data_IF_634042345487
#
_entry.id   IF_634042345487
#
_cell.length_a   1.000
_cell.length_b   1.000
_cell.length_c   1.000
_cell.angle_alpha   90.00
_cell.angle_beta   90.00
_cell.angle_gamma   90.00
#
_symmetry.space_group_name_H-M   'P 1'
#
loop_
_entity.id
_entity.type
_entity.pdbx_description
1 polymer ?
#
# COMPACT_ATOMS: atom_id res chain seq x y z
N UNK A 1 -9.82 19.46 -28.48
CA UNK A 1 -8.16 18.63 -28.97
C UNK A 1 -7.63 18.88 -27.58
N UNK A 2 -7.52 20.00 -26.97
CA UNK A 2 -6.68 20.83 -25.74
C UNK A 2 -6.96 20.06 -24.54
N UNK A 3 -8.40 20.27 -24.35
CA UNK A 3 -9.02 19.74 -22.84
C UNK A 3 -9.34 18.59 -22.81
N UNK A 4 -8.72 17.18 -23.94
CA UNK A 4 -9.17 15.96 -23.85
C UNK A 4 -7.44 15.51 -23.56
N UNK A 5 -6.28 16.10 -23.53
CA UNK A 5 -5.04 15.84 -23.47
C UNK A 5 -5.35 16.25 -21.69
N UNK A 6 -5.22 17.60 -21.39
CA UNK A 6 -5.89 18.11 -19.97
C UNK A 6 -6.28 16.63 -19.07
N UNK A 7 -7.78 16.61 -19.46
CA UNK A 7 -8.42 15.53 -18.87
C UNK A 7 -7.33 14.02 -18.82
N UNK A 8 -7.28 13.98 -19.80
CA UNK A 8 -6.15 12.46 -19.94
C UNK A 8 -5.19 12.57 -18.86
N UNK A 9 -4.28 13.60 -18.93
CA UNK A 9 -3.44 14.06 -18.49
C UNK A 9 -3.47 14.19 -16.95
N UNK A 10 -4.77 14.62 -16.22
CA UNK A 10 -4.77 15.07 -14.97
C UNK A 10 -5.53 13.44 -14.56
N UNK A 11 -6.33 12.63 -15.08
CA UNK A 11 -6.64 11.21 -14.79
C UNK A 11 -5.50 10.54 -14.64
N UNK A 12 -4.49 10.68 -15.70
CA UNK A 12 -3.32 9.85 -15.71
C UNK A 12 -2.62 10.22 -14.45
N UNK A 13 -2.02 11.49 -14.12
CA UNK A 13 -1.53 11.26 -12.83
C UNK A 13 -2.23 11.56 -11.76
N UNK A 14 -3.61 11.06 -11.74
CA UNK A 14 -4.65 11.06 -10.71
C UNK A 14 -4.03 10.29 -9.21
N UNK A 15 -3.57 8.85 -10.03
CA UNK A 15 -3.15 7.79 -8.89
C UNK A 15 -1.19 7.50 -7.63
N UNK A 16 -0.67 8.88 -9.37
CA UNK A 16 0.48 9.62 -8.92
C UNK A 16 0.32 10.44 -7.70
N UNK A 17 -0.30 11.10 -7.88
CA UNK A 17 -1.02 12.10 -6.88
C UNK A 17 -1.56 11.63 -5.67
N UNK A 18 -2.45 10.43 -5.22
CA UNK A 18 -3.11 9.76 -4.10
C UNK A 18 -1.45 9.41 -3.44
N UNK A 19 -0.62 8.60 -4.23
CA UNK A 19 0.04 8.09 -3.61
C UNK A 19 1.17 9.03 -2.86
N UNK A 20 1.96 10.09 -3.88
CA UNK A 20 2.39 11.22 -3.23
C UNK A 20 2.33 12.16 -1.90
N UNK A 21 0.79 12.16 -1.92
CA UNK A 21 -0.18 12.62 -0.72
C UNK A 21 0.01 11.61 0.18
N UNK A 22 -0.09 10.19 0.46
CA UNK A 22 0.21 8.82 1.00
C UNK A 22 1.39 9.10 2.15
N UNK A 23 2.48 8.83 1.06
CA UNK A 23 4.13 9.23 1.57
C UNK A 23 4.26 10.06 2.04
N UNK A 24 3.95 11.58 1.59
CA UNK A 24 4.53 12.54 2.15
C UNK A 24 2.97 12.63 3.66
N UNK A 25 2.22 12.17 3.80
CA UNK A 25 1.73 11.99 5.40
C UNK A 25 2.42 11.38 5.74
N UNK A 26 2.53 10.05 5.86
CA UNK A 26 3.52 9.37 6.27
C UNK A 26 5.13 9.80 6.56
N UNK A 27 5.60 10.77 5.86
CA UNK A 27 7.04 10.98 6.34
C UNK A 27 6.69 11.72 7.66
N UNK A 28 5.52 12.88 7.33
CA UNK A 28 5.42 13.79 8.36
C UNK A 28 4.25 12.95 9.48
N UNK A 29 4.34 11.97 9.67
CA UNK A 29 3.40 11.10 10.91
C UNK A 29 2.01 11.74 11.09
N UNK A 30 1.43 12.26 9.61
CA UNK A 30 0.16 12.62 9.62
C UNK A 30 -1.22 11.39 9.14
N UNK A 31 -0.98 10.95 10.59
CA UNK A 31 -1.97 9.51 10.48
C UNK A 31 -3.53 9.72 10.05
N UNK A 32 -3.84 11.24 10.39
CA UNK A 32 -5.06 11.37 9.82
C UNK A 32 -5.64 11.22 8.51
N UNK A 33 -4.68 11.76 7.95
CA UNK A 33 -4.54 11.92 6.24
C UNK A 33 -4.00 10.35 5.75
N UNK A 34 -3.17 9.74 6.27
CA UNK A 34 -3.06 8.13 5.88
C UNK A 34 -3.99 7.94 6.29
N UNK A 35 -5.15 7.78 7.43
CA UNK A 35 -6.42 6.96 7.15
C UNK A 35 -7.51 7.08 6.41
N UNK A 36 -7.35 8.95 6.23
CA UNK A 36 -8.59 9.18 5.33
C UNK A 36 -8.43 8.55 3.92
N UNK A 37 -6.79 7.98 3.43
CA UNK A 37 -6.05 7.84 1.91
C UNK A 37 -6.68 6.17 1.84
N UNK A 38 -7.16 5.83 3.02
CA UNK A 38 -7.19 4.22 2.77
C UNK A 38 -9.37 4.31 2.43
N UNK A 39 -9.17 2.85 1.40
CA UNK A 39 -10.72 2.58 1.00
C UNK A 39 -11.87 2.63 1.93
N UNK A 40 -12.83 3.40 1.61
CA UNK A 40 -13.89 3.51 2.24
C UNK A 40 -15.07 1.64 2.67
N UNK A 41 -14.11 0.88 2.11
CA UNK A 41 -14.46 -0.23 2.69
C UNK A 41 -13.77 -1.07 3.32
N UNK A 42 -12.25 -0.53 3.62
CA UNK A 42 -11.52 -1.09 4.73
C UNK A 42 -11.80 -0.67 5.80
N UNK A 43 -12.14 0.81 6.08
CA UNK A 43 -12.76 1.07 7.02
C UNK A 43 -14.01 0.62 7.38
N UNK A 44 -15.46 0.65 6.67
CA UNK A 44 -16.24 0.30 6.95
C UNK A 44 -16.80 -1.11 7.64
N UNK A 45 -15.60 -2.13 6.91
CA UNK A 45 -15.72 -3.64 7.67
C UNK A 45 -14.45 -3.38 8.82
N UNK A 46 -14.00 -2.77 9.11
CA UNK A 46 -13.41 -2.78 10.55
C UNK A 46 -11.65 -3.09 10.17
N UNK A 47 -11.85 -3.82 8.67
CA UNK A 47 -10.30 -4.11 8.43
C UNK A 47 -9.27 -3.34 8.91
N UNK A 48 -9.65 -2.16 8.79
CA UNK A 48 -8.13 -1.04 9.58
C UNK A 48 -9.22 0.05 10.68
N UNK A 49 -8.40 0.44 11.56
CA UNK A 49 -8.98 1.58 12.63
C UNK A 49 -7.70 2.24 12.53
N UNK A 50 -8.25 3.59 13.23
CA UNK A 50 -7.09 4.94 13.50
C UNK A 50 -6.13 4.28 14.51
N UNK A 51 -6.51 3.52 14.95
CA UNK A 51 -5.47 3.14 16.16
C UNK A 51 -4.45 1.83 15.55
N UNK A 52 -4.94 0.88 14.95
CA UNK A 52 -4.01 -0.10 13.58
C UNK A 52 -3.44 0.76 13.23
N UNK A 53 -3.39 1.89 12.64
CA UNK A 53 -2.56 2.88 11.45
C UNK A 53 -1.60 3.07 12.59
N UNK A 54 -1.76 3.39 13.71
CA UNK A 54 -0.93 3.96 14.50
C UNK A 54 -0.33 2.96 14.76
N UNK A 55 -0.50 1.80 15.31
CA UNK A 55 0.29 1.23 15.89
C UNK A 55 1.77 0.89 14.82
N UNK A 56 0.79 0.43 13.66
CA UNK A 56 1.21 0.39 12.39
C UNK A 56 2.34 1.16 11.84
N UNK A 57 2.39 2.20 12.06
CA UNK A 57 3.23 3.37 12.01
C UNK A 57 4.52 3.44 13.11
N UNK A 58 4.16 3.53 14.24
CA UNK A 58 4.93 3.57 15.56
C UNK A 58 5.79 1.96 15.53
N UNK A 59 5.63 0.61 15.42
CA UNK A 59 6.21 -0.38 15.24
C UNK A 59 6.59 -0.76 13.95
N UNK A 60 6.37 -0.54 12.71
CA UNK A 60 6.49 -0.99 11.76
C UNK A 60 7.09 0.02 10.77
N UNK A 61 6.59 1.32 10.55
CA UNK A 61 6.71 2.08 9.25
C UNK A 61 8.21 2.90 9.84
N UNK A 62 7.91 3.85 11.05
CA UNK A 62 8.51 4.96 11.11
C UNK A 62 10.31 4.04 11.50
N UNK A 63 9.96 3.20 12.49
CA UNK A 63 11.21 2.58 13.13
C UNK A 63 11.65 1.78 12.09
N UNK A 64 11.76 1.15 10.88
CA UNK A 64 12.13 0.10 10.51
C UNK A 64 12.54 0.24 9.11
N UNK A 65 11.52 1.83 8.58
CA UNK A 65 11.94 2.76 7.18
C UNK A 65 12.05 4.10 6.83
N UNK A 66 10.96 4.98 8.19
CA UNK A 66 11.05 6.24 7.56
C UNK A 66 11.95 6.98 8.05
N UNK A 67 12.64 6.57 9.59
CA UNK A 67 13.77 7.24 10.10
C UNK A 67 15.08 6.79 9.52
N UNK A 68 15.16 5.91 8.30
CA UNK A 68 16.55 5.43 8.48
C UNK A 68 16.88 5.70 6.46
N UNK A 69 15.51 5.40 5.85
CA UNK A 69 15.57 5.48 4.04
C UNK A 69 14.88 6.73 3.56
N UNK A 70 14.61 7.18 2.20
CA UNK A 70 14.80 8.18 1.80
C UNK A 70 14.21 7.94 0.31
N UNK A 71 13.50 8.17 -0.07
CA UNK A 71 12.52 7.96 -1.47
C UNK A 71 13.85 8.32 -2.51
N UNK A 72 14.20 8.16 -3.53
CA UNK A 72 14.78 8.41 -4.74
C UNK A 72 14.12 7.88 -5.96
N UNK A 73 13.76 7.13 -5.81
CA UNK A 73 12.84 7.08 -7.35
C UNK A 73 11.22 6.53 -6.90
N UNK A 74 10.05 6.62 -8.19
CA UNK A 74 8.71 6.21 -8.21
C UNK A 74 8.91 5.67 -9.13
N UNK A 75 8.65 4.45 -9.52
CA UNK A 75 8.38 3.67 -10.57
C UNK A 75 7.00 3.11 -11.01
N UNK A 76 6.29 3.22 -11.95
CA UNK A 76 4.79 3.31 -12.18
C UNK A 76 5.16 2.06 -13.38
N UNK A 77 4.86 0.71 -12.28
CA UNK A 77 4.34 -0.44 -13.64
C UNK A 77 3.32 -0.49 -13.75
N UNK A 78 3.20 -0.34 -14.86
CA UNK A 78 1.22 -1.31 -14.87
C UNK A 78 1.23 -2.43 -15.33
N UNK A 79 0.81 -3.26 -14.32
CA UNK A 79 0.63 -4.75 -15.18
C UNK A 79 0.60 -4.75 -16.70
N UNK A 80 0.95 -5.16 -17.49
CA UNK A 80 1.11 -5.71 -19.12
C UNK A 80 -0.16 -5.91 -19.59
N UNK A 81 -1.27 -5.14 -19.42
CA UNK A 81 -2.30 -5.23 -19.85
C UNK A 81 -2.73 -5.55 -21.30
N UNK A 82 -2.61 -6.96 -22.16
CA UNK A 82 -3.16 -6.75 -23.22
C UNK A 82 -4.58 -6.87 -23.57
N UNK A 83 -5.11 -6.13 -22.87
CA UNK A 83 -6.73 -5.75 -22.58
C UNK A 83 -6.60 -4.40 -23.25
N UNK A 84 -8.34 -4.99 -23.35
CA UNK A 84 -8.94 -3.31 -23.64
C UNK A 84 -8.78 -2.12 -22.48
N UNK A 85 -8.09 -1.28 -23.31
CA UNK A 85 -8.04 0.33 -22.93
C UNK A 85 -8.94 0.69 -21.53
N UNK A 86 -7.84 0.87 -19.97
CA UNK A 86 -8.39 1.57 -18.73
C UNK A 86 -9.72 1.56 -18.49
N UNK A 87 -10.55 2.46 -19.34
CA UNK A 87 -11.64 3.27 -19.63
C UNK A 87 -13.18 2.16 -18.99
N UNK A 88 -13.02 1.52 -19.66
CA UNK A 88 -14.01 0.18 -18.93
C UNK A 88 -13.76 -0.99 -18.14
N UNK A 89 -13.17 -0.76 -17.69
CA UNK A 89 -12.66 -1.98 -15.96
C UNK A 89 -13.60 -1.15 -14.80
N UNK A 90 -14.44 -1.68 -14.43
CA UNK A 90 -15.00 -1.02 -12.95
C UNK A 90 -13.88 -1.04 -11.92
N UNK A 91 -12.66 -2.28 -11.65
CA UNK A 91 -11.98 -1.36 -10.69
C UNK A 91 -10.51 -1.31 -11.18
N UNK A 92 -9.64 -0.42 -11.14
CA UNK A 92 -8.67 -0.07 -11.50
C UNK A 92 -7.24 -0.12 -10.64
N UNK A 93 -6.36 -0.78 -10.51
CA UNK A 93 -5.00 -0.49 -9.52
C UNK A 93 -4.04 -0.47 -10.66
N UNK A 94 -3.16 0.63 -10.04
CA UNK A 94 -2.21 0.82 -10.23
C UNK A 94 -0.64 0.37 -9.26
N UNK A 95 0.02 -0.43 -10.38
CA UNK A 95 1.34 -0.65 -9.23
C UNK A 95 2.95 0.40 -9.39
N UNK A 96 3.18 0.87 -8.38
CA UNK A 96 4.38 1.69 -8.12
C UNK A 96 5.42 0.66 -7.19
N UNK A 97 5.78 1.16 -8.08
CA UNK A 97 7.45 0.04 -6.88
C UNK A 97 8.45 1.49 -6.90
N UNK A 98 8.55 1.42 -5.14
CA UNK A 98 9.56 2.65 -4.54
C UNK A 98 11.01 2.24 -4.05
N UNK A 99 12.03 2.80 -4.87
CA UNK A 99 13.25 2.80 -4.34
C UNK A 99 13.73 3.79 -2.77
N UNK A 100 14.19 3.15 -2.15
CA UNK A 100 14.30 3.69 -1.27
C UNK A 100 15.70 3.55 -0.69
N UNK A 101 16.75 4.25 -0.30
CA UNK A 101 18.13 4.60 0.12
C UNK A 101 18.42 5.24 1.17
N UNK A 102 19.28 4.69 2.24
CA UNK A 102 19.68 5.46 3.36
C UNK A 102 21.13 6.02 3.39
N UNK A 103 21.76 7.11 4.09
CA UNK A 103 22.86 8.24 3.45
C UNK A 103 23.94 7.10 3.58
N UNK A 104 23.84 5.90 3.89
CA UNK A 104 25.09 4.97 3.62
C UNK A 104 24.95 4.41 2.24
N UNK A 105 24.14 4.94 1.65
CA UNK A 105 24.00 4.26 0.32
C UNK A 105 23.16 2.64 0.38
N UNK A 106 23.25 2.22 1.01
CA UNK A 106 22.19 0.68 1.24
C UNK A 106 20.77 1.03 0.85
N UNK A 107 19.87 0.09 -0.11
CA UNK A 107 18.78 0.08 -0.40
C UNK A 107 17.85 -0.63 0.43
N UNK A 108 16.84 -0.16 0.50
CA UNK A 108 15.64 -1.57 0.53
C UNK A 108 15.52 -2.65 -0.87
N UNK A 109 15.96 -3.72 -0.76
CA UNK A 109 15.82 -4.53 -1.91
C UNK A 109 15.18 -5.87 -1.01
N UNK A 110 14.33 -6.36 -1.48
CA UNK A 110 13.55 -5.96 -3.12
C UNK A 110 12.99 -4.82 -2.55
N UNK A 111 13.08 -3.95 -3.32
CA UNK A 111 11.94 -2.34 -3.57
C UNK A 111 10.85 -3.13 -3.05
N UNK A 112 10.04 -1.63 -2.18
CA UNK A 112 8.36 -1.82 -1.77
C UNK A 112 7.64 -1.31 -2.58
N UNK A 113 6.21 -1.99 -2.59
CA UNK A 113 5.56 -1.96 -3.49
C UNK A 113 4.19 -1.31 -3.04
N UNK A 114 3.33 -0.53 -3.50
CA UNK A 114 2.57 0.38 -3.19
C UNK A 114 1.47 -0.12 -4.50
N UNK A 115 0.20 -0.61 -3.85
CA UNK A 115 -0.74 -0.32 -5.18
C UNK A 115 -1.95 1.06 -5.06
N UNK A 116 -2.00 1.84 -5.63
CA UNK A 116 -3.64 2.68 -5.99
C UNK A 116 -4.75 2.09 -6.76
N UNK A 117 -5.58 1.96 -5.42
CA UNK A 117 -6.95 1.46 -6.35
C UNK A 117 -7.85 2.51 -6.49
N UNK A 118 -8.78 2.17 -7.49
CA UNK A 118 -9.95 3.13 -7.79
C UNK A 118 -11.40 1.79 -7.75
N UNK A 119 -12.22 1.90 -7.08
CA UNK A 119 -12.48 1.18 -6.70
C UNK A 119 -14.53 1.56 -7.04
N UNK A 120 -15.39 1.14 -7.40
CA UNK A 120 -16.55 1.27 -8.38
C UNK A 120 -17.42 1.86 -6.67
N UNK A 121 -17.04 1.53 -5.57
CA UNK A 121 -17.34 2.32 -4.05
C UNK A 121 -16.52 3.63 -3.86
N UNK A 122 -15.22 3.35 -4.08
CA UNK A 122 -14.57 4.66 -4.06
C UNK A 122 -14.18 4.85 -5.18
N UNK A 123 -14.91 6.14 -5.81
CA UNK A 123 -14.30 7.19 -6.98
C UNK A 123 -13.11 7.67 -7.23
N UNK A 124 -12.35 8.28 -6.04
CA UNK A 124 -10.93 8.25 -5.81
C UNK A 124 -10.25 7.41 -5.72
N UNK A 125 -8.76 7.56 -6.13
CA UNK A 125 -7.81 6.48 -5.87
C UNK A 125 -7.46 6.87 -4.26
N UNK A 126 -7.72 5.75 -3.81
CA UNK A 126 -6.95 5.10 -2.55
C UNK A 126 -5.92 3.88 -1.98
N UNK A 127 -5.37 4.05 -1.25
CA UNK A 127 -4.11 2.90 -0.94
C UNK A 127 -4.75 1.67 -0.33
N UNK A 128 -5.41 0.58 -0.45
CA UNK A 128 -5.54 -0.24 0.48
C UNK A 128 -4.73 -0.52 1.14
N UNK A 129 -4.54 -0.33 2.95
CA UNK A 129 -3.45 -0.05 3.92
C UNK A 129 -3.15 -1.67 4.15
N UNK A 130 -4.15 -1.88 4.75
CA UNK A 130 -3.87 -3.65 5.07
C UNK A 130 -2.63 -4.29 4.38
N UNK A 131 -2.98 -4.07 2.97
CA UNK A 131 -2.24 -4.65 1.65
C UNK A 131 -0.62 -4.46 1.46
N UNK A 132 -0.87 -2.35 1.78
CA UNK A 132 0.23 -1.78 1.77
C UNK A 132 1.24 -2.17 3.11
N UNK A 133 0.67 -2.83 4.51
CA UNK A 133 1.42 -3.33 5.16
C UNK A 133 1.65 -4.95 5.00
N UNK A 134 0.98 -5.82 4.12
CA UNK A 134 1.16 -6.83 3.76
C UNK A 134 2.71 -6.91 3.42
N UNK A 135 2.47 -6.34 2.20
CA UNK A 135 3.83 -6.27 1.62
C UNK A 135 5.16 -5.83 1.78
N UNK A 136 5.33 -4.32 2.78
CA UNK A 136 5.86 -4.15 3.75
C UNK A 136 6.79 -4.33 4.52
N UNK A 137 5.37 -5.03 5.27
CA UNK A 137 5.73 -6.00 6.10
C UNK A 137 6.69 -7.27 5.72
N UNK A 138 6.82 -7.78 4.42
CA UNK A 138 7.25 -9.22 3.96
C UNK A 138 8.72 -8.83 3.51
N UNK A 139 9.25 -7.40 3.40
CA UNK A 139 10.35 -6.47 2.48
C UNK A 139 10.95 -6.09 3.56
N UNK A 140 10.63 -5.52 4.85
CA UNK A 140 11.13 -5.10 5.92
C UNK A 140 11.75 -5.89 7.75
N UNK A 141 11.18 -7.22 7.63
CA UNK A 141 11.16 -7.94 8.73
C UNK A 141 11.88 -9.21 7.88
N UNK A 142 11.70 -9.48 6.93
CA UNK A 142 12.40 -10.89 6.54
C UNK A 142 11.58 -11.41 5.56
N UNK A 143 11.93 -12.39 4.41
CA UNK A 143 11.20 -13.25 3.34
C UNK A 143 10.68 -14.52 3.87
N UNK A 144 11.08 -15.06 4.94
CA UNK A 144 10.87 -16.75 5.36
C UNK A 144 9.00 -16.01 5.75
N UNK A 145 8.51 -16.60 4.72
CA UNK A 145 7.31 -16.68 4.28
C UNK A 145 6.35 -16.10 5.48
N UNK A 146 6.44 -16.19 6.55
CA UNK A 146 5.65 -16.34 7.57
C UNK A 146 5.91 -15.12 8.43
N UNK A 147 7.20 -14.70 8.73
CA UNK A 147 7.56 -13.25 10.16
C UNK A 147 6.75 -12.18 9.46
N UNK A 148 6.26 -12.17 8.67
CA UNK A 148 5.24 -10.79 8.08
C UNK A 148 4.01 -11.04 8.38
N UNK A 149 3.42 -12.43 8.17
CA UNK A 149 1.92 -12.79 8.74
C UNK A 149 1.92 -12.69 9.91
N UNK A 150 3.18 -12.95 10.68
CA UNK A 150 3.17 -13.49 12.24
C UNK A 150 2.84 -11.79 13.03
N UNK A 151 3.98 -11.11 12.26
CA UNK A 151 4.06 -9.74 12.85
C UNK A 151 2.80 -9.10 12.58
N UNK A 152 1.94 -9.34 11.58
CA UNK A 152 0.56 -8.61 11.31
C UNK A 152 -0.41 -9.22 12.03
N UNK A 153 -0.56 -10.46 12.24
CA UNK A 153 -1.34 -11.09 13.13
C UNK A 153 -1.39 -11.06 14.45
N UNK A 154 -0.02 -10.85 14.95
CA UNK A 154 0.04 -9.98 16.29
C UNK A 154 0.06 -8.52 16.36
N UNK A 155 0.07 -7.72 15.85
CA UNK A 155 -0.71 -6.28 15.29
C UNK A 155 -2.10 -6.18 15.72
N UNK A 156 -2.88 -6.95 15.10
CA UNK A 156 -4.16 -7.02 15.38
C UNK A 156 -5.18 -7.18 13.97
N UNK A 157 -4.21 -7.27 12.45
CA UNK A 157 -4.80 -7.78 12.07
C UNK A 157 -5.29 -9.04 11.29
N UNK A 158 -6.29 -8.85 10.66
CA UNK A 158 -7.04 -10.32 10.59
C UNK A 158 -7.52 -10.46 9.08
N UNK A 159 -7.35 -9.48 8.66
CA UNK A 159 -8.17 -9.75 6.87
C UNK A 159 -7.03 -8.52 6.35
N UNK A 160 -7.17 -8.51 5.26
CA UNK A 160 -6.03 -8.38 4.18
C UNK A 160 -7.04 -7.81 2.74
N UNK A 161 -7.40 -6.32 2.85
CA UNK A 161 -8.13 -5.58 1.82
C UNK A 161 -6.88 -5.70 0.73
N UNK A 162 -7.27 -6.68 -0.29
CA UNK A 162 -6.80 -6.58 -1.98
C UNK A 162 -6.49 -4.96 -2.76
N UNK A 163 -5.79 -4.99 -3.40
CA UNK A 163 -5.80 -4.21 -4.59
C UNK A 163 -6.89 -4.26 -5.74
N UNK A 164 -7.55 -5.03 -5.75
CA UNK A 164 -8.36 -5.33 -6.58
C UNK A 164 -9.85 -5.37 -5.62
N UNK A 165 -10.19 -5.24 -4.54
CA UNK A 165 -11.49 -5.09 -3.72
C UNK A 165 -11.47 -6.14 -2.82
N UNK A 166 -10.93 -7.26 -3.28
CA UNK A 166 -11.40 -8.38 -2.43
C UNK A 166 -10.87 -8.43 -1.01
N UNK A 167 -11.07 -9.65 0.08
CA UNK A 167 -10.78 -9.55 0.68
C UNK A 167 -10.77 -10.61 1.10
N UNK A 168 -9.54 -10.73 1.88
CA UNK A 168 -8.59 -12.23 2.07
C UNK A 168 -8.40 -12.21 3.87
N UNK A 169 -8.45 -13.40 4.41
CA UNK A 169 -8.09 -13.64 5.97
C UNK A 169 -6.61 -13.69 5.99
N UNK A 170 -6.31 -12.85 6.98
CA UNK A 170 -4.08 -13.28 7.47
C UNK A 170 -4.31 -14.73 8.40
N UNK A 171 -4.01 -15.77 7.30
CA UNK A 171 -3.54 -17.05 7.74
C UNK A 171 -2.44 -17.18 8.29
N UNK A 172 -2.21 -16.49 9.70
CA UNK A 172 -0.88 -16.79 10.87
C UNK A 172 -0.77 -18.63 10.38
N UNK A 173 0.45 -18.53 9.78
CA UNK A 173 1.24 -20.11 9.28
C UNK A 173 1.37 -21.05 10.58
N UNK A 174 0.53 -22.16 10.85
CA UNK A 174 0.43 -22.91 12.08
C UNK A 174 1.37 -22.79 13.08
N UNK A 175 1.51 -22.16 14.12
CA UNK A 175 2.60 -22.43 15.02
C UNK A 175 2.95 -23.73 15.51
N UNK A 176 4.13 -24.19 15.36
CA UNK A 176 4.65 -25.74 15.26
C UNK A 176 3.97 -26.79 15.45
N UNK A 177 3.14 -27.38 14.81
CA UNK A 177 2.97 -28.66 14.81
C UNK A 177 3.74 -29.68 14.83
N UNK A 178 4.48 -29.96 15.01
CA UNK A 178 5.20 -31.50 15.57
C UNK A 178 4.18 -32.43 15.74
N UNK A 179 3.49 -33.25 15.01
CA UNK A 179 2.99 -34.83 15.38
C UNK A 179 3.56 -35.40 14.57
#
# INVERSE_FOLDING_TARGET
>A
MVMAIWVWWRQWSAPYRALMTFLNALERGDLDTVYALTPSQERAKGIITPELVRRTYEHLLRPRWLERYRLVQVERTSPKNDGPPEIWVRSVAVQFVLHYRDAQGNTINPPLIVYVSRTPQDREWRIPFSYFVFLTAHRLIGFESHQGDTWMYRMGYRFIYLHNGFVEPLEPHLFGGVR
#
